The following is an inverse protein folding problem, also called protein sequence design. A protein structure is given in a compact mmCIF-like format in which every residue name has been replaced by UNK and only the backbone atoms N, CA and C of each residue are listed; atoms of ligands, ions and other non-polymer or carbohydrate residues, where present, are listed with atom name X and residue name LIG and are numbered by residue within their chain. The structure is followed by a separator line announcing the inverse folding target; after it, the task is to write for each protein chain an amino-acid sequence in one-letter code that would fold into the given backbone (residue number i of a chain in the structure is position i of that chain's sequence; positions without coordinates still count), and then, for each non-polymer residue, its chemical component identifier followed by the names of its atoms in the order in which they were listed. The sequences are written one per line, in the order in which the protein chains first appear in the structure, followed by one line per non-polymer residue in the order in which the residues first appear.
data_IF_790178410100
#
_entry.id   IF_790178410100
#
_cell.length_a   1.000
_cell.length_b   1.000
_cell.length_c   1.000
_cell.angle_alpha   90.00
_cell.angle_beta   90.00
_cell.angle_gamma   90.00
#
_symmetry.space_group_name_H-M   'P 1'
#
loop_
_entity.id
_entity.type
_entity.pdbx_description
1 polymer ?
#
# COMPACT_ATOMS: atom_id res chain seq x y z
N UNK A 1 21.77 8.22 21.67
CA UNK A 1 20.63 8.31 21.01
C UNK A 1 19.89 7.50 20.56
N UNK A 2 18.61 6.74 21.12
CA UNK A 2 17.63 5.59 21.11
C UNK A 2 17.30 5.89 19.97
N UNK A 3 17.16 4.35 18.83
CA UNK A 3 16.54 4.40 17.86
C UNK A 3 14.92 3.85 18.54
N UNK A 4 13.85 4.81 17.99
CA UNK A 4 12.89 4.01 18.04
C UNK A 4 12.48 2.77 17.18
N UNK A 5 12.08 1.73 17.41
CA UNK A 5 11.70 0.82 16.30
C UNK A 5 10.50 1.32 15.98
N UNK A 6 10.65 1.22 14.38
CA UNK A 6 9.67 1.24 13.55
C UNK A 6 8.25 0.54 13.74
N UNK A 7 7.04 0.71 13.30
CA UNK A 7 5.97 0.05 13.62
C UNK A 7 6.63 -1.73 12.43
N UNK A 8 7.29 -0.91 11.36
CA UNK A 8 7.29 -2.55 10.34
C UNK A 8 8.47 -3.12 11.03
N UNK A 9 9.92 -2.42 11.66
CA UNK A 9 10.56 -3.52 12.17
C UNK A 9 10.29 -4.17 13.44
N UNK A 10 9.15 -3.84 14.42
CA UNK A 10 8.67 -4.56 15.62
C UNK A 10 8.10 -5.70 14.95
N UNK A 11 7.04 -5.51 13.86
CA UNK A 11 6.25 -6.66 13.17
C UNK A 11 7.34 -7.72 12.24
N UNK A 12 8.59 -6.64 11.77
CA UNK A 12 9.15 -7.97 11.40
C UNK A 12 10.07 -8.84 12.31
N UNK A 13 10.63 -8.50 14.03
CA UNK A 13 10.80 -8.90 14.70
C UNK A 13 9.92 -10.37 15.55
N UNK A 14 8.35 -9.76 15.35
CA UNK A 14 7.60 -10.51 15.78
C UNK A 14 7.22 -12.18 15.14
N UNK A 15 7.32 -11.43 13.81
CA UNK A 15 7.34 -12.74 12.75
C UNK A 15 8.30 -13.50 12.99
N UNK A 16 9.51 -12.71 13.21
CA UNK A 16 10.50 -14.36 12.92
C UNK A 16 10.89 -14.58 14.11
N UNK A 17 10.66 -13.99 15.17
CA UNK A 17 10.63 -14.75 16.39
C UNK A 17 9.35 -15.98 17.07
N UNK A 18 8.66 -15.57 16.58
CA UNK A 18 7.42 -16.92 16.57
C UNK A 18 7.65 -18.17 15.35
N UNK A 19 8.44 -17.74 14.33
CA UNK A 19 9.12 -18.58 13.36
C UNK A 19 10.43 -19.52 13.72
N UNK A 20 11.31 -18.95 14.63
CA UNK A 20 12.24 -19.30 15.30
C UNK A 20 13.51 -18.73 14.32
N UNK A 21 13.14 -17.75 13.30
CA UNK A 21 14.49 -17.48 12.58
C UNK A 21 15.12 -16.39 12.54
N UNK A 22 14.66 -15.67 13.79
CA UNK A 22 15.48 -14.55 14.36
C UNK A 22 17.34 -14.63 14.06
N UNK A 23 18.01 -13.72 14.10
CA UNK A 23 19.52 -13.71 14.03
C UNK A 23 19.70 -13.33 15.48
N UNK A 24 20.80 -13.88 16.32
CA UNK A 24 20.93 -13.40 17.54
C UNK A 24 21.00 -11.83 17.76
N UNK A 25 21.56 -11.46 17.29
CA UNK A 25 21.12 -9.50 17.42
C UNK A 25 20.13 -9.29 17.50
N UNK A 26 19.15 -9.50 16.46
CA UNK A 26 17.68 -9.36 16.63
C UNK A 26 16.99 -9.47 17.23
N UNK A 27 17.07 -10.73 18.20
CA UNK A 27 16.93 -11.48 19.44
C UNK A 27 16.97 -10.74 20.74
N UNK A 28 18.26 -10.45 20.81
CA UNK A 28 18.75 -9.54 21.53
C UNK A 28 18.17 -7.67 21.64
N UNK A 29 17.87 -7.16 20.44
CA UNK A 29 17.16 -6.14 20.35
C UNK A 29 15.81 -6.18 20.55
N UNK A 30 15.01 -7.47 20.40
CA UNK A 30 13.75 -7.49 20.63
C UNK A 30 13.47 -7.67 22.14
N UNK A 31 14.11 -8.49 22.63
CA UNK A 31 13.98 -8.62 24.39
C UNK A 31 14.69 -7.73 25.26
N UNK A 32 15.39 -6.48 24.50
CA UNK A 32 15.62 -5.57 24.86
C UNK A 32 14.37 -4.39 24.84
N UNK A 33 13.66 -3.76 23.48
CA UNK A 33 12.32 -3.64 23.72
C UNK A 33 11.00 -4.04 23.96
N UNK A 34 11.07 -5.05 24.29
CA UNK A 34 9.66 -6.03 25.35
C UNK A 34 10.21 -5.97 26.67
N UNK A 35 11.62 -5.90 26.96
CA UNK A 35 11.84 -4.60 28.42
C UNK A 35 11.40 -3.65 28.91
N UNK A 36 11.13 -2.89 28.09
CA UNK A 36 11.33 -1.56 28.07
C UNK A 36 10.05 -0.79 27.76
N UNK A 37 9.13 -1.85 27.08
CA UNK A 37 7.61 -1.10 26.50
C UNK A 37 6.54 -2.66 26.98
N UNK A 38 5.64 -2.03 28.56
CA UNK A 38 4.72 -2.97 28.99
C UNK A 38 3.93 -3.38 27.83
N UNK A 39 3.67 -1.60 26.55
CA UNK A 39 2.29 -2.53 25.86
C UNK A 39 3.46 -3.04 24.62
N UNK A 40 4.40 -3.12 24.69
CA UNK A 40 5.20 -3.71 23.71
C UNK A 40 5.01 -5.59 23.57
N UNK A 41 5.08 -5.40 25.17
CA UNK A 41 5.01 -7.02 25.34
C UNK A 41 3.34 -7.57 25.35
N UNK A 42 2.77 -6.79 26.17
CA UNK A 42 1.34 -7.26 25.71
C UNK A 42 0.60 -7.45 24.13
N UNK A 43 1.26 -6.53 23.48
CA UNK A 43 1.14 -6.75 21.94
C UNK A 43 1.53 -7.83 21.19
N UNK A 44 2.47 -8.02 22.16
CA UNK A 44 3.63 -9.65 21.62
C UNK A 44 3.18 -10.88 21.86
N UNK A 45 2.47 -10.95 23.77
CA UNK A 45 1.88 -11.81 23.98
C UNK A 45 0.33 -11.76 23.44
N UNK A 46 -0.53 -11.13 22.86
CA UNK A 46 -1.61 -11.03 22.13
C UNK A 46 -1.24 -11.96 21.03
N UNK A 47 0.13 -11.39 20.23
CA UNK A 47 0.45 -11.97 18.56
C UNK A 47 0.51 -13.51 18.78
N UNK A 48 1.21 -14.16 19.78
CA UNK A 48 1.90 -15.30 20.35
C UNK A 48 0.81 -15.88 20.39
N UNK A 49 -0.43 -15.59 21.13
CA UNK A 49 -1.81 -16.42 21.36
C UNK A 49 -2.50 -16.46 20.20
N UNK A 50 -2.65 -15.75 19.45
CA UNK A 50 -3.26 -15.63 18.13
C UNK A 50 -2.99 -16.86 17.48
N UNK A 51 -1.26 -16.41 17.26
CA UNK A 51 -0.70 -17.35 16.55
C UNK A 51 -0.90 -19.49 17.02
N UNK A 52 -0.46 -19.32 18.22
CA UNK A 52 -0.45 -20.45 18.63
C UNK A 52 -2.03 -21.00 18.75
N UNK A 53 -3.15 -20.34 18.69
CA UNK A 53 -4.24 -20.96 17.76
C UNK A 53 -4.56 -21.08 16.77
N UNK A 54 -4.25 -20.27 15.89
CA UNK A 54 -4.19 -20.95 14.50
C UNK A 54 -3.22 -21.86 14.11
N UNK A 55 -1.72 -22.22 14.75
CA UNK A 55 -1.15 -23.89 14.73
C UNK A 55 -1.70 -24.88 15.13
N UNK A 56 -2.92 -25.39 15.71
CA UNK A 56 -3.84 -26.34 15.66
C UNK A 56 -5.02 -26.06 15.15
N UNK A 57 -5.17 -25.15 13.91
CA UNK A 57 -6.20 -25.44 13.13
C UNK A 57 -5.65 -26.57 11.76
N UNK A 58 -6.77 -27.22 11.65
CA UNK A 58 -6.43 -27.72 10.20
C UNK A 58 -6.26 -27.06 9.17
N UNK A 59 -4.64 -27.31 8.46
CA UNK A 59 -4.86 -26.77 7.48
C UNK A 59 -5.39 -27.06 5.68
N UNK A 60 -6.32 -26.79 6.01
CA UNK A 60 -7.50 -26.94 4.48
C UNK A 60 -6.79 -26.63 3.14
N UNK A 61 -6.51 -27.74 2.78
CA UNK A 61 -6.09 -27.55 1.27
C UNK A 61 -7.25 -26.24 0.17
N UNK A 62 -6.50 -25.06 -0.08
CA UNK A 62 -7.31 -24.05 -0.71
C UNK A 62 -8.23 -24.76 -1.94
N UNK A 63 -9.57 -24.85 -1.74
CA UNK A 63 -10.43 -25.35 -2.77
C UNK A 63 -9.89 -25.40 -4.61
N UNK A 64 -9.79 -26.19 -5.23
CA UNK A 64 -9.91 -26.46 -6.61
C UNK A 64 -10.37 -25.30 -7.75
N UNK A 65 -9.58 -24.21 -8.08
CA UNK A 65 -9.91 -23.19 -9.02
C UNK A 65 -9.92 -21.82 -8.03
N UNK A 66 -9.52 -21.94 -6.74
CA UNK A 66 -9.71 -20.73 -6.04
C UNK A 66 -8.69 -19.89 -6.69
N UNK A 67 -7.86 -19.95 -7.39
CA UNK A 67 -6.43 -18.96 -7.78
C UNK A 67 -7.34 -18.59 -8.94
N UNK A 68 -8.02 -18.87 -9.96
CA UNK A 68 -8.47 -18.43 -11.05
C UNK A 68 -9.91 -17.85 -10.36
N UNK A 69 -10.26 -17.81 -9.57
CA UNK A 69 -11.54 -16.89 -9.02
C UNK A 69 -10.77 -15.50 -8.49
N UNK A 70 -10.01 -15.91 -8.01
CA UNK A 70 -9.20 -14.61 -7.83
C UNK A 70 -8.73 -13.93 -8.83
N UNK A 71 -8.32 -14.38 -9.63
CA UNK A 71 -7.35 -13.56 -11.04
C UNK A 71 -8.81 -13.40 -11.42
N UNK A 72 -9.98 -13.95 -11.59
CA UNK A 72 -11.15 -13.38 -12.69
C UNK A 72 -11.64 -12.14 -11.42
N UNK A 73 -11.74 -12.20 -10.01
CA UNK A 73 -12.30 -11.15 -9.62
C UNK A 73 -11.01 -9.80 -9.75
N UNK A 74 -10.09 -9.99 -9.31
CA UNK A 74 -8.83 -9.27 -9.59
C UNK A 74 -8.69 -8.31 -10.99
N UNK A 75 -8.75 -9.32 -12.22
CA UNK A 75 -8.80 -8.62 -13.49
C UNK A 75 -10.32 -8.16 -13.52
N UNK A 76 -11.41 -8.24 -13.40
CA UNK A 76 -12.33 -7.49 -13.41
C UNK A 76 -12.60 -5.96 -12.38
N UNK A 77 -11.85 -6.06 -11.49
CA UNK A 77 -11.68 -5.06 -10.78
C UNK A 77 -10.47 -3.51 -11.47
N UNK A 78 -9.43 -4.39 -11.94
CA UNK A 78 -8.67 -3.51 -12.80
C UNK A 78 -9.05 -2.85 -13.88
N UNK A 79 -9.91 -3.56 -14.45
CA UNK A 79 -10.85 -3.25 -15.75
C UNK A 79 -11.67 -1.96 -15.44
N UNK A 80 -12.53 -2.05 -14.01
CA UNK A 80 -13.47 -1.09 -13.59
C UNK A 80 -12.74 0.35 -13.60
N UNK A 81 -11.53 -0.15 -12.76
CA UNK A 81 -10.84 1.24 -12.46
C UNK A 81 -10.32 2.12 -13.54
N UNK A 82 -9.90 1.23 -14.50
CA UNK A 82 -9.41 2.06 -15.93
C UNK A 82 -10.29 2.77 -16.48
N UNK A 83 -11.54 1.67 -16.69
CA UNK A 83 -12.60 2.62 -17.55
C UNK A 83 -13.32 3.83 -16.45
N UNK A 84 -12.29 4.04 -15.23
CA UNK A 84 -12.78 5.54 -14.75
C UNK A 84 -12.13 6.13 -14.58
N UNK A 85 -10.58 5.80 -15.18
CA UNK A 85 -9.40 7.30 -15.28
C UNK A 85 -9.48 7.49 -16.38
N UNK A 86 -10.46 7.18 -17.72
CA UNK A 86 -10.52 7.99 -18.79
C UNK A 86 -11.11 9.38 -18.53
N UNK A 87 -11.20 10.62 -18.07
CA UNK A 87 -11.60 11.55 -18.72
C UNK A 87 -11.51 11.49 -20.43
N UNK A 88 -12.16 11.31 -21.02
CA UNK A 88 -11.91 11.66 -22.61
C UNK A 88 -11.80 13.29 -22.52
N UNK A 89 -10.32 13.58 -21.80
CA UNK A 89 -9.85 14.83 -22.57
C UNK A 89 -9.20 14.19 -23.68
N UNK A 90 -10.19 14.90 -24.60
CA UNK A 90 -9.08 15.07 -26.33
C UNK A 90 -8.37 16.40 -26.03
N UNK A 91 -7.01 16.18 -25.63
CA UNK A 91 -6.02 17.47 -25.70
C UNK A 91 -6.44 17.75 -27.35
N UNK A 92 -6.95 18.94 -27.53
CA UNK A 92 -6.63 19.76 -29.05
C UNK A 92 -5.29 20.03 -29.42
N UNK A 93 -4.90 19.81 -30.22
CA UNK A 93 -3.79 19.80 -30.95
C UNK A 93 -3.20 21.47 -30.58
N UNK A 94 -2.04 21.11 -30.80
CA UNK A 94 -1.42 22.71 -30.19
C UNK A 94 -1.63 23.56 -31.35
N UNK A 95 -1.46 23.04 -32.68
CA UNK A 95 -2.02 23.47 -34.13
C UNK A 95 -2.79 24.18 -34.14
N UNK A 96 -4.23 24.44 -32.84
CA UNK A 96 -5.30 24.77 -32.99
C UNK A 96 -5.41 25.47 -31.80
N UNK A 97 -4.68 25.38 -30.75
CA UNK A 97 -5.06 26.24 -30.04
C UNK A 97 -4.43 27.53 -29.61
N UNK A 98 -2.86 27.39 -30.25
CA UNK A 98 -2.21 28.51 -30.46
C UNK A 98 -2.50 29.75 -31.23
N UNK A 99 -2.88 29.24 -32.62
CA UNK A 99 -3.69 30.44 -33.59
C UNK A 99 -5.03 31.15 -32.87
N UNK A 100 -5.67 30.52 -32.16
CA UNK A 100 -6.98 30.79 -31.60
C UNK A 100 -6.65 31.82 -30.47
N UNK A 101 -5.69 31.62 -29.29
CA UNK A 101 -5.56 32.34 -28.55
C UNK A 101 -4.99 33.22 -28.94
N UNK A 102 -3.70 33.57 -30.24
CA UNK A 102 -3.43 34.31 -30.33
C UNK A 102 -4.71 35.68 -31.19
N UNK A 103 -5.43 34.65 -31.96
CA UNK A 103 -6.53 35.91 -32.91
C UNK A 103 -7.40 36.26 -31.45
N UNK A 104 -7.60 35.70 -30.30
CA UNK A 104 -8.55 36.27 -29.22
C UNK A 104 -7.63 37.49 -28.53
N UNK A 105 -6.36 37.29 -28.41
CA UNK A 105 -5.84 38.34 -27.92
C UNK A 105 -5.76 39.78 -28.73
N UNK A 106 -5.34 39.54 -29.88
CA UNK A 106 -5.12 40.48 -31.15
C UNK A 106 -6.93 41.54 -31.26
N UNK A 107 -7.79 40.31 -30.99
CA UNK A 107 -9.16 40.99 -31.07
C UNK A 107 -9.30 41.32 -30.29
N UNK A 108 -8.95 41.28 -28.90
CA UNK A 108 -9.23 42.27 -27.25
C UNK A 108 -8.17 43.70 -27.52
N UNK A 109 -7.03 43.16 -28.19
CA UNK A 109 -6.14 44.28 -27.81
C UNK A 109 -6.69 45.32 -28.64
N UNK A 110 -7.35 44.93 -30.63
CA UNK A 110 -7.91 45.89 -31.43
C UNK A 110 -9.30 47.02 -30.49
N UNK A 111 -10.27 45.88 -29.61
CA UNK A 111 -11.05 46.44 -29.04
C UNK A 111 -10.88 48.24 -27.60
N UNK A 112 -9.77 47.42 -27.30
CA UNK A 112 -9.00 48.22 -26.45
C UNK A 112 -8.69 49.32 -27.02
N UNK A 113 -8.13 49.32 -28.40
CA UNK A 113 -7.12 50.31 -29.01
C UNK A 113 -8.37 51.50 -29.74
N UNK A 114 -9.48 50.87 -29.63
CA UNK A 114 -10.71 51.59 -30.46
C UNK A 114 -11.08 52.59 -29.30
#
# INVERSE_FOLDING_TARGET
MRRELSRTEVERLFVGAIDGALAEKDEAELDTALAESPELKARFEKYERAISALKDQPRHKAPDGLSTLILRRTRRRRFQLRSREMPHFTALPAEVVVPMLIAAVVALFMLLAS
#
